data_IF_932885592755
#
_entry.id   IF_932885592755
#
_cell.length_a   1.000
_cell.length_b   1.000
_cell.length_c   1.000
_cell.angle_alpha   90.00
_cell.angle_beta   90.00
_cell.angle_gamma   90.00
#
_symmetry.space_group_name_H-M   'P 1'
#
loop_
_entity.id
_entity.type
_entity.pdbx_description
1 polymer ?
#
# COMPACT_ATOMS: atom_id res chain seq x y z
N UNK A 1 1.76 12.47 -13.14
CA UNK A 1 1.22 11.19 -12.68
C UNK A 1 -0.32 11.39 -12.63
N UNK A 2 -1.01 10.18 -12.10
CA UNK A 2 -2.38 10.07 -12.28
C UNK A 2 -2.38 9.79 -10.86
N UNK A 3 -2.89 11.34 -10.50
CA UNK A 3 -3.40 11.12 -8.53
C UNK A 3 -3.56 9.95 -7.92
N UNK A 4 -3.15 9.66 -7.04
CA UNK A 4 -3.24 8.21 -6.29
C UNK A 4 -4.45 8.18 -5.83
N UNK A 5 -5.23 7.55 -5.16
CA UNK A 5 -6.76 7.94 -4.68
C UNK A 5 -7.10 6.31 -3.39
N UNK A 6 -7.52 6.21 -2.67
CA UNK A 6 -8.30 5.41 -1.93
C UNK A 6 -8.96 4.58 -2.85
N UNK A 7 -8.47 3.14 -2.52
CA UNK A 7 -8.74 1.79 -3.33
C UNK A 7 -7.71 1.49 -4.07
N UNK A 8 -6.98 2.39 -4.56
CA UNK A 8 -5.92 2.30 -5.68
C UNK A 8 -4.38 1.08 -5.11
N UNK A 9 -3.96 0.90 -6.26
CA UNK A 9 -2.79 -0.33 -5.94
C UNK A 9 -1.42 0.93 -6.22
N UNK A 10 -0.56 0.66 -5.21
CA UNK A 10 0.47 1.60 -4.96
C UNK A 10 1.75 0.40 -5.44
N UNK A 11 2.96 0.32 -6.12
CA UNK A 11 4.33 -0.40 -5.98
C UNK A 11 4.72 0.11 -4.92
N UNK A 12 5.78 -0.45 -3.90
CA UNK A 12 6.59 -0.07 -3.06
C UNK A 12 8.14 -0.67 -3.19
N UNK A 13 8.86 0.02 -2.70
CA UNK A 13 9.86 -0.04 -3.36
C UNK A 13 10.44 -0.64 -4.47
N UNK A 14 11.95 -1.22 -4.77
CA UNK A 14 12.73 -1.68 -6.06
C UNK A 14 12.07 -3.03 -6.25
N UNK A 15 11.43 -3.71 -5.32
CA UNK A 15 11.21 -5.43 -4.98
C UNK A 15 10.07 -5.15 -5.17
N UNK A 16 9.15 -4.07 -5.83
CA UNK A 16 7.73 -4.04 -6.33
C UNK A 16 6.61 -4.45 -5.70
N UNK A 17 6.65 -4.53 -4.23
CA UNK A 17 5.96 -4.85 -3.04
C UNK A 17 4.19 -4.39 -3.35
N UNK A 18 3.09 -4.59 -3.73
CA UNK A 18 2.50 -4.25 -3.45
C UNK A 18 1.71 -3.56 -2.63
N UNK A 19 0.97 -2.33 -2.26
CA UNK A 19 0.27 -1.61 -1.00
C UNK A 19 -1.08 -1.33 -1.81
N UNK A 20 -2.28 -1.37 -0.48
CA UNK A 20 -3.48 -0.79 -1.19
C UNK A 20 -3.78 0.57 -0.79
N UNK A 21 -3.88 1.64 -0.89
CA UNK A 21 -4.45 2.81 -0.52
C UNK A 21 -5.38 2.85 0.47
N UNK A 22 -5.27 3.11 1.52
CA UNK A 22 -6.36 3.44 2.78
C UNK A 22 -6.71 5.19 3.10
N UNK A 23 -5.80 5.89 2.88
CA UNK A 23 -5.49 7.26 2.88
C UNK A 23 -4.49 7.93 2.32
N UNK A 24 -4.81 9.40 1.90
CA UNK A 24 -4.23 9.94 1.12
C UNK A 24 -4.17 11.20 2.19
N UNK A 25 -2.86 11.59 2.28
CA UNK A 25 -2.56 12.60 3.34
C UNK A 25 -1.85 13.91 1.70
N UNK A 26 -1.22 13.25 1.13
CA UNK A 26 -0.86 14.47 -0.04
C UNK A 26 -0.72 13.44 -1.24
N UNK A 27 -0.19 14.25 -2.51
CA UNK A 27 -0.36 13.75 -3.87
C UNK A 27 1.02 12.99 -3.30
N UNK A 28 1.91 13.25 -2.80
CA UNK A 28 3.31 12.26 -2.53
C UNK A 28 3.13 11.59 -1.01
N UNK A 29 2.26 11.77 -0.67
CA UNK A 29 2.04 11.04 0.78
C UNK A 29 0.85 10.47 1.06
N UNK A 30 0.83 8.97 1.46
CA UNK A 30 -0.58 8.11 1.83
C UNK A 30 0.04 6.61 2.62
N UNK A 31 -1.06 6.70 3.71
CA UNK A 31 -1.36 5.22 3.81
C UNK A 31 -0.96 4.17 3.51
N UNK A 32 -0.91 3.10 3.28
CA UNK A 32 -1.33 1.74 2.67
C UNK A 32 -0.85 0.53 3.18
N UNK A 33 -1.74 -0.48 2.58
CA UNK A 33 -1.73 -1.71 3.80
C UNK A 33 -0.61 -2.57 2.78
N UNK A 34 -0.07 -3.80 2.80
CA UNK A 34 0.45 -4.38 2.39
C UNK A 34 0.64 -5.94 3.34
N UNK A 35 1.10 -6.91 2.97
CA UNK A 35 1.49 -7.84 3.23
C UNK A 35 2.96 -8.12 3.97
N UNK A 36 3.01 -8.65 5.21
CA UNK A 36 4.38 -8.24 5.72
C UNK A 36 4.49 -9.71 6.31
N UNK A 37 5.76 -10.06 5.32
CA UNK A 37 6.01 -11.60 5.47
C UNK A 37 4.78 -12.41 4.57
N UNK A 38 4.70 -12.20 3.65
CA UNK A 38 3.40 -12.31 3.05
C UNK A 38 1.97 -13.53 4.00
N UNK A 39 2.25 -12.56 5.03
CA UNK A 39 1.23 -13.45 6.50
C UNK A 39 0.47 -12.56 6.85
N UNK A 40 0.93 -11.14 7.19
CA UNK A 40 0.64 -10.24 8.19
C UNK A 40 0.11 -9.02 7.46
N UNK A 41 -0.73 -8.80 7.06
CA UNK A 41 -1.10 -7.42 6.91
C UNK A 41 -1.45 -5.98 7.65
N UNK A 42 -0.25 -5.18 7.20
CA UNK A 42 -0.19 -3.92 8.23
C UNK A 42 -0.06 -3.04 7.41
N UNK A 43 -1.10 -1.61 8.10
CA UNK A 43 -0.63 -0.42 7.41
C UNK A 43 0.21 0.49 7.76
N UNK A 44 1.56 1.30 6.93
CA UNK A 44 2.48 2.23 7.15
C UNK A 44 2.36 3.50 6.38
N UNK A 45 3.02 4.44 6.22
CA UNK A 45 2.71 5.87 5.61
C UNK A 45 3.79 5.22 4.66
N UNK A 46 3.50 6.08 3.29
CA UNK A 46 4.84 5.81 2.35
C UNK A 46 4.76 7.11 1.67
N UNK A 47 5.94 7.31 1.00
CA UNK A 47 6.48 8.92 0.56
C UNK A 47 6.85 8.60 -0.81
N UNK A 48 6.16 9.26 -1.93
CA UNK A 48 6.83 9.55 -3.44
C UNK A 48 8.13 10.44 -3.11
N UNK A 49 8.79 9.85 -3.66
CA UNK A 49 10.05 9.97 -3.67
C UNK A 49 10.96 11.29 -5.39
N UNK A 50 9.36 10.88 -5.89
CA UNK A 50 9.89 10.81 -7.62
C UNK A 50 9.86 10.31 -8.31
N UNK A 51 10.18 8.91 -8.05
CA UNK A 51 10.33 7.95 -8.90
C UNK A 51 9.60 6.11 -8.15
N UNK A 52 9.41 6.25 -7.07
CA UNK A 52 9.61 4.92 -6.74
C UNK A 52 8.35 5.33 -5.04
N UNK A 53 7.46 4.80 -4.26
CA UNK A 53 6.78 5.02 -2.70
C UNK A 53 7.91 4.04 -1.90
N UNK A 54 8.30 5.00 -1.07
CA UNK A 54 9.00 4.11 0.16
C UNK A 54 8.47 4.74 1.16
N UNK A 55 8.72 3.65 2.30
CA UNK A 55 8.16 3.72 3.57
C UNK A 55 9.00 5.18 4.17
N UNK A 56 8.41 5.64 5.28
CA UNK A 56 8.10 7.35 5.05
C UNK A 56 9.09 6.90 6.60
N UNK A 57 8.90 6.32 6.99
CA UNK A 57 9.97 5.95 8.47
C UNK A 57 10.64 4.59 8.15
N UNK A 58 12.25 4.34 8.67
CA UNK A 58 13.05 3.94 8.33
C UNK A 58 12.75 2.01 8.91
N UNK A 59 11.88 2.14 10.47
CA UNK A 59 11.21 1.25 10.59
C UNK A 59 9.99 1.11 10.25
N UNK A 60 9.59 -0.16 9.97
CA UNK A 60 7.74 -0.19 9.89
C UNK A 60 7.40 -0.27 11.18
N UNK A 61 6.43 0.28 11.16
CA UNK A 61 5.58 0.87 12.49
C UNK A 61 4.91 -0.10 12.30
N UNK A 62 4.04 -0.10 10.91
CA UNK A 62 3.27 -1.77 11.05
C UNK A 62 1.97 -1.51 11.42
N UNK A 63 0.73 -0.93 11.96
CA UNK A 63 -0.67 -0.79 12.28
C UNK A 63 -1.11 -2.00 11.67
N UNK A 64 -1.41 -3.08 12.30
CA UNK A 64 -1.95 -4.70 12.41
C UNK A 64 -3.20 -3.94 11.84
N UNK A 65 -3.71 -4.10 10.66
CA UNK A 65 -5.25 -3.89 9.63
C UNK A 65 -5.88 -4.53 10.54
N UNK A 66 -7.55 -3.83 10.51
CA UNK A 66 -9.11 -4.88 11.35
C UNK A 66 -9.08 -5.71 10.21
N UNK A 67 -10.18 -6.60 10.64
CA UNK A 67 -10.19 -7.70 9.64
C UNK A 67 -10.70 -7.49 8.25
N UNK A 68 -11.40 -6.54 8.12
CA UNK A 68 -11.92 -6.22 6.87
C UNK A 68 -11.02 -5.24 5.99
N UNK A 69 -9.90 -4.71 6.34
CA UNK A 69 -9.11 -4.18 6.09
C UNK A 69 -8.07 -5.08 5.34
N UNK A 70 -7.71 -6.38 6.46
CA UNK A 70 -7.01 -6.87 6.23
C UNK A 70 -7.22 -7.91 4.77
N UNK A 71 -8.23 -8.23 5.23
CA UNK A 71 -9.04 -9.26 4.08
C UNK A 71 -9.06 -8.49 2.39
N UNK A 72 -8.81 -7.17 2.34
CA UNK A 72 -9.08 -6.60 1.22
C UNK A 72 -7.29 -6.50 0.41
N UNK A 73 -6.26 -6.51 1.38
CA UNK A 73 -4.62 -6.48 1.31
C UNK A 73 -4.60 -7.96 0.69
N UNK A 74 -5.07 -8.63 1.68
CA UNK A 74 -5.06 -10.12 1.28
C UNK A 74 -5.79 -11.09 0.31
N UNK A 75 -7.18 -10.00 -0.40
CA UNK A 75 -7.00 -10.49 -1.85
C UNK A 75 -5.99 -9.73 -2.54
N UNK A 76 -5.30 -8.83 -2.62
CA UNK A 76 -4.68 -8.87 -3.42
C UNK A 76 -5.01 -7.61 -4.13
N UNK A 77 -4.56 -6.77 -5.26
CA UNK A 77 -4.72 -6.38 -6.81
C UNK A 77 -5.29 -7.39 -7.09
N UNK A 78 -6.75 -6.83 -7.39
CA UNK A 78 -7.77 -7.49 -8.27
C UNK A 78 -7.12 -7.28 -9.88
N UNK A 79 -6.54 -8.53 -9.76
CA UNK A 79 -6.42 -8.62 -11.76
C UNK A 79 -7.87 -8.77 -12.22
N UNK A 80 -8.54 -7.92 -12.91
CA UNK A 80 -9.75 -7.43 -13.74
C UNK A 80 -10.06 -8.44 -14.93
N UNK A 81 -9.44 -9.71 -14.83
CA UNK A 81 -9.39 -10.62 -15.93
C UNK A 81 -10.87 -10.57 -16.37
N UNK A 82 -11.71 -9.71 -17.02
CA UNK A 82 -12.40 -9.53 -17.49
C UNK A 82 -12.05 -8.98 -19.23
N UNK A 83 -11.74 -10.66 -19.52
CA UNK A 83 -11.70 -10.54 -21.41
C UNK A 83 -12.98 -11.58 -21.88
#
# INVERSE_FOLDING_TARGET
>A
MAAVKIGDWISVGESGMSARVFNVFSDNEVAAGYLQNNVKAVKDDFTWDGHIWRFKYKQPSGFVLGPYEASLVKMGPFINTHK
#
